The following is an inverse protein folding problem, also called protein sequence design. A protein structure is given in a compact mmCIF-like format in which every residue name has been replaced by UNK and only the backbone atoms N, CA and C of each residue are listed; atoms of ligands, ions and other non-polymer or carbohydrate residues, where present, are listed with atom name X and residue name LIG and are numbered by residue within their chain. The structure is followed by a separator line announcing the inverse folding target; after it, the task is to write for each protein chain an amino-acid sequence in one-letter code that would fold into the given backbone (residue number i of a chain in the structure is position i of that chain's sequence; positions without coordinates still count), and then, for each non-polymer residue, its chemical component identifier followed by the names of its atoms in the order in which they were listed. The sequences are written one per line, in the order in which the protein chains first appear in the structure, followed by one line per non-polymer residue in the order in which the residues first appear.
data_IF_689496180851
#
_entry.id   IF_689496180851
#
_cell.length_a   1.000
_cell.length_b   1.000
_cell.length_c   1.000
_cell.angle_alpha   90.00
_cell.angle_beta   90.00
_cell.angle_gamma   90.00
#
_symmetry.space_group_name_H-M   'P 1'
#
loop_
_entity.id
_entity.type
_entity.pdbx_description
1 polymer ?
#
# COMPACT_ATOMS: atom_id res chain seq x y z
N UNK A 1 13.96 -3.87 13.87
CA UNK A 1 12.67 -4.01 13.22
C UNK A 1 12.04 -3.04 13.57
N UNK A 2 10.84 -2.51 12.52
CA UNK A 2 9.79 -1.74 13.08
C UNK A 2 8.70 -1.69 12.12
N UNK A 3 7.64 -2.00 12.99
CA UNK A 3 6.17 -2.13 12.60
C UNK A 3 5.70 -1.41 11.31
N UNK A 4 5.35 -1.95 10.00
CA UNK A 4 5.10 -1.89 9.09
C UNK A 4 3.25 -2.34 8.79
N UNK A 5 2.89 -1.41 8.63
CA UNK A 5 1.30 -1.91 8.25
C UNK A 5 0.52 -1.02 7.60
N UNK A 6 -0.08 -2.11 6.44
CA UNK A 6 -0.98 -1.49 5.88
C UNK A 6 -2.40 -1.63 5.91
N UNK A 7 -3.30 -0.63 6.36
CA UNK A 7 -4.84 -0.53 6.00
C UNK A 7 -5.38 0.05 4.76
N UNK A 8 -5.96 -1.25 4.14
CA UNK A 8 -6.54 -0.65 2.88
C UNK A 8 -8.10 -1.14 2.89
N UNK A 9 -9.19 -0.09 2.67
CA UNK A 9 -10.74 -0.25 2.26
C UNK A 9 -10.91 -0.44 0.86
N UNK A 10 -11.32 -1.55 0.79
CA UNK A 10 -11.39 -1.47 -1.35
C UNK A 10 -13.17 -1.54 -1.26
N UNK A 11 -12.71 -0.64 -2.86
CA UNK A 11 -13.99 -0.10 -3.52
C UNK A 11 -14.83 -1.25 -4.14
N UNK A 12 -15.64 -0.62 -4.59
CA UNK A 12 -16.68 -1.96 -5.57
C UNK A 12 -16.13 -2.58 -5.88
N UNK A 13 -14.63 -2.84 -6.76
CA UNK A 13 -14.00 -3.41 -7.21
C UNK A 13 -12.65 -3.76 -6.54
N UNK A 14 -12.56 -3.94 -5.49
CA UNK A 14 -11.46 -4.88 -4.67
C UNK A 14 -10.61 -6.05 -5.44
N UNK A 15 -10.45 -6.65 -6.21
CA UNK A 15 -9.91 -7.82 -6.85
C UNK A 15 -9.08 -6.66 -7.70
N UNK A 16 -9.34 -5.72 -7.89
CA UNK A 16 -8.30 -5.05 -8.92
C UNK A 16 -7.31 -4.13 -8.06
N UNK A 17 -7.32 -4.37 -6.79
CA UNK A 17 -6.39 -3.72 -5.49
C UNK A 17 -5.10 -4.86 -5.48
N UNK A 18 -3.68 -4.28 -5.68
CA UNK A 18 -2.98 -5.12 -5.29
C UNK A 18 -1.81 -4.17 -4.82
N UNK A 19 -0.72 -4.55 -3.48
CA UNK A 19 0.40 -3.76 -3.48
C UNK A 19 1.33 -5.02 -3.14
N UNK A 20 2.47 -4.34 -2.80
CA UNK A 20 3.69 -4.19 -2.58
C UNK A 20 4.87 -3.43 -2.14
N UNK A 21 6.05 -3.91 -1.32
CA UNK A 21 7.48 -3.09 -1.00
C UNK A 21 8.26 -3.77 -1.75
N UNK A 22 9.12 -2.79 -1.99
CA UNK A 22 10.55 -2.88 -2.70
C UNK A 22 11.91 -2.18 -1.74
N UNK A 23 12.71 -2.62 -1.72
CA UNK A 23 13.68 -2.83 -1.39
C UNK A 23 14.76 -2.33 -1.55
N UNK A 24 15.56 -1.54 -1.35
CA UNK A 24 16.63 -0.81 -1.62
C UNK A 24 17.15 -1.14 -2.78
N UNK A 25 17.68 -2.69 -3.24
CA UNK A 25 18.23 -3.69 -4.33
C UNK A 25 17.30 -3.17 -5.40
N UNK A 26 16.14 -3.10 -5.40
CA UNK A 26 15.08 -2.91 -6.48
C UNK A 26 14.06 -4.43 -6.40
N UNK A 27 14.64 -4.96 -5.43
CA UNK A 27 13.91 -6.21 -5.28
C UNK A 27 12.16 -6.53 -4.50
N UNK A 28 11.45 -7.18 -5.10
CA UNK A 28 10.23 -7.26 -4.09
C UNK A 28 10.33 -8.16 -2.89
N UNK A 29 10.68 -7.53 -2.33
CA UNK A 29 10.39 -8.31 -0.62
C UNK A 29 8.80 -8.34 0.42
N UNK A 30 7.62 -7.85 -0.13
CA UNK A 30 6.70 -8.12 0.68
C UNK A 30 5.64 -7.45 -0.24
N UNK A 31 4.61 -8.47 -0.75
CA UNK A 31 3.46 -8.08 -1.59
C UNK A 31 2.17 -8.54 -0.60
N UNK A 32 1.37 -8.11 -1.89
CA UNK A 32 -0.69 -8.22 -1.70
C UNK A 32 -0.53 -10.23 -2.11
N UNK A 33 -0.87 -11.36 -1.29
CA UNK A 33 -0.62 -12.39 -2.18
C UNK A 33 -2.70 -13.29 -1.95
N UNK A 34 -3.42 -11.99 -1.65
CA UNK A 34 -4.58 -12.63 -1.54
C UNK A 34 -5.81 -11.84 -2.49
N UNK A 35 -6.73 -12.08 -3.49
CA UNK A 35 -7.48 -11.41 -3.94
C UNK A 35 -8.34 -10.58 -3.00
N UNK A 36 -8.92 -9.26 -3.30
CA UNK A 36 -9.66 -8.39 -1.94
C UNK A 36 -11.02 -8.64 -3.00
N UNK A 37 -11.67 -8.69 -1.34
CA UNK A 37 -13.23 -8.38 -1.81
C UNK A 37 -13.94 -7.19 -1.92
N UNK A 38 -15.05 -6.81 -2.41
CA UNK A 38 -15.07 -5.47 -2.36
C UNK A 38 -15.57 -4.85 -1.43
N UNK A 39 -15.79 -3.83 -0.96
CA UNK A 39 -16.10 -2.92 0.36
C UNK A 39 -15.58 -3.65 1.25
N UNK A 40 -14.44 -3.95 1.36
CA UNK A 40 -13.85 -4.80 3.21
C UNK A 40 -12.81 -4.17 3.01
N UNK A 41 -12.73 -3.96 4.46
CA UNK A 41 -11.45 -3.61 5.48
C UNK A 41 -10.37 -4.58 5.73
N UNK A 42 -9.35 -4.64 5.05
CA UNK A 42 -8.17 -5.46 5.25
C UNK A 42 -7.11 -4.69 5.78
N UNK A 43 -6.53 -5.77 6.99
CA UNK A 43 -5.18 -5.15 7.70
C UNK A 43 -4.43 -6.14 7.44
N UNK A 44 -2.77 -5.34 6.81
CA UNK A 44 -1.65 -6.39 7.70
C UNK A 44 -0.29 -6.05 8.34
N UNK A 45 0.02 -7.01 9.22
CA UNK A 45 1.21 -6.11 9.53
C UNK A 45 2.52 -7.00 10.00
N UNK A 46 3.33 -6.23 9.45
CA UNK A 46 4.61 -6.68 9.50
C UNK A 46 5.97 -6.30 9.94
N UNK A 47 6.46 -6.88 10.39
CA UNK A 47 8.39 -6.12 11.14
C UNK A 47 9.14 -5.89 9.53
N UNK A 48 9.56 -4.97 9.44
CA UNK A 48 10.59 -4.67 8.43
C UNK A 48 12.00 -4.00 8.99
N UNK A 49 12.93 -3.97 8.13
CA UNK A 49 14.17 -4.01 8.71
C UNK A 49 14.08 -2.17 9.21
N UNK A 50 14.98 -1.49 9.81
CA UNK A 50 14.97 -0.22 10.31
C UNK A 50 16.03 0.53 9.54
N UNK A 51 17.00 -0.28 9.02
CA UNK A 51 17.89 0.32 8.57
C UNK A 51 18.37 0.37 6.87
N UNK A 52 16.89 -0.08 6.20
CA UNK A 52 16.55 0.13 4.62
C UNK A 52 15.45 1.02 4.36
N UNK A 53 15.97 1.47 3.14
CA UNK A 53 14.93 2.21 2.36
C UNK A 53 14.03 1.38 1.90
N UNK A 54 12.71 1.99 1.47
CA UNK A 54 11.57 0.61 0.75
C UNK A 54 11.08 2.11 0.11
N UNK A 55 10.28 1.44 -0.77
CA UNK A 55 9.35 1.78 -1.58
C UNK A 55 7.88 1.37 -1.64
N UNK A 56 6.87 1.73 -0.99
CA UNK A 56 5.79 1.33 -1.25
C UNK A 56 5.18 1.54 -2.77
N UNK A 57 4.42 0.14 -3.24
CA UNK A 57 3.86 0.78 -4.22
C UNK A 57 2.21 -0.14 -4.51
N UNK A 58 1.12 0.91 -4.56
CA UNK A 58 -0.09 0.25 -4.66
C UNK A 58 -0.57 0.32 -5.91
N UNK A 59 -1.72 -0.58 -6.96
CA UNK A 59 -2.03 -1.05 -8.17
C UNK A 59 -3.33 -1.16 -8.08
N UNK A 60 -3.93 -0.52 -8.97
CA UNK A 60 -5.53 -0.73 -9.55
C UNK A 60 -5.16 -1.06 -11.29
N UNK A 61 -5.94 -2.53 -11.31
CA UNK A 61 -5.56 -2.67 -12.53
C UNK A 61 -6.68 -2.11 -13.74
N UNK A 62 -7.59 -1.69 -13.27
CA UNK A 62 -8.71 -0.58 -13.91
C UNK A 62 -7.83 0.91 -14.34
N UNK A 63 -7.33 1.20 -13.57
CA UNK A 63 -6.77 3.02 -13.43
C UNK A 63 -7.58 3.95 -13.15
N UNK A 64 -8.25 3.52 -12.76
CA UNK A 64 -9.75 4.49 -12.26
C UNK A 64 -9.07 4.86 -10.29
N UNK A 65 -8.42 3.82 -10.17
CA UNK A 65 -7.64 3.77 -8.06
C UNK A 65 -8.79 3.19 -7.43
N UNK A 66 -9.08 3.29 -6.37
CA UNK A 66 -9.78 2.85 -5.21
C UNK A 66 -10.50 3.85 -4.87
N UNK A 67 -10.60 5.11 -5.09
CA UNK A 67 -11.51 6.05 -4.88
C UNK A 67 -12.56 6.66 -5.71
N UNK A 68 -13.15 7.54 -4.78
CA UNK A 68 -13.95 8.87 -5.53
C UNK A 68 -14.92 8.64 -6.72
N UNK A 69 -16.01 9.68 -6.71
CA UNK A 69 -16.90 9.58 -7.62
C UNK A 69 -17.98 8.78 -7.34
N UNK A 70 -18.42 8.43 -6.05
CA UNK A 70 -19.49 7.13 -5.95
C UNK A 70 -18.58 5.60 -5.71
N UNK A 71 -17.74 5.64 -4.74
CA UNK A 71 -16.45 4.88 -4.60
C UNK A 71 -15.69 5.01 -3.35
N UNK A 72 -15.83 4.22 -2.55
CA UNK A 72 -15.73 4.45 -0.82
C UNK A 72 -13.76 4.07 -0.69
N UNK A 73 -13.30 3.70 -1.21
CA UNK A 73 -12.65 2.62 -0.98
C UNK A 73 -10.80 3.59 -0.50
N UNK A 74 -10.27 3.48 0.17
CA UNK A 74 -8.90 3.90 1.00
C UNK A 74 -7.70 3.70 1.24
N UNK A 75 -6.25 3.57 1.40
CA UNK A 75 -5.40 3.02 2.04
C UNK A 75 -4.60 3.85 3.02
N UNK A 76 -4.15 3.31 3.73
CA UNK A 76 -2.86 4.00 4.96
C UNK A 76 -1.84 3.15 5.48
N UNK A 77 -0.61 3.54 4.99
CA UNK A 77 0.37 2.99 5.65
C UNK A 77 1.70 3.50 6.79
N UNK A 78 1.59 3.13 7.69
CA UNK A 78 2.09 3.18 9.06
C UNK A 78 3.41 2.18 8.92
N UNK A 79 4.41 3.20 9.42
CA UNK A 79 5.37 2.50 9.93
C UNK A 79 6.26 3.33 11.17
N UNK A 80 6.49 2.54 11.75
CA UNK A 80 6.88 3.07 13.63
C UNK A 80 5.81 3.77 14.30
N UNK A 81 4.53 3.54 14.26
CA UNK A 81 3.82 4.16 14.55
C UNK A 81 3.20 5.48 13.55
N UNK A 82 4.12 5.86 12.90
CA UNK A 82 3.91 6.96 12.42
C UNK A 82 3.30 6.95 10.53
N UNK A 83 2.43 7.36 10.43
CA UNK A 83 1.25 7.52 8.88
C UNK A 83 2.34 8.05 7.87
N UNK A 84 2.89 7.19 6.68
CA UNK A 84 3.83 7.52 5.97
C UNK A 84 3.23 7.82 4.73
N UNK A 85 2.08 7.22 4.29
CA UNK A 85 1.55 7.26 3.26
C UNK A 85 0.18 7.27 3.42
N UNK A 86 -0.69 7.87 2.50
CA UNK A 86 -2.40 7.86 2.43
C UNK A 86 -2.65 8.10 1.51
N UNK A 87 -4.21 7.47 0.66
CA UNK A 87 -4.27 8.08 -0.28
C UNK A 87 -5.87 7.24 -0.93
N UNK A 88 -5.95 6.96 -2.49
CA UNK A 88 -7.00 6.14 -3.11
C UNK A 88 -7.34 7.13 -4.47
N UNK A 89 -7.16 8.18 -4.60
CA UNK A 89 -7.76 9.07 -5.98
C UNK A 89 -5.91 8.94 -6.35
N UNK A 90 -6.27 7.61 -7.26
CA UNK A 90 -4.51 7.73 -7.96
C UNK A 90 -5.64 6.62 -9.45
N UNK A 91 -4.49 6.75 -10.09
CA UNK A 91 -4.98 5.96 -11.78
C UNK A 91 -4.29 4.55 -11.65
N UNK A 92 -3.35 3.85 -12.48
CA UNK A 92 -3.17 2.40 -12.48
C UNK A 92 -1.88 2.49 -11.18
N UNK A 93 -1.28 3.27 -10.62
CA UNK A 93 -0.63 2.81 -9.32
C UNK A 93 -0.26 4.35 -8.47
N UNK A 94 -0.06 4.28 -7.18
CA UNK A 94 0.48 5.17 -6.49
C UNK A 94 1.27 4.84 -5.98
N UNK A 95 2.59 5.15 -5.35
CA UNK A 95 3.99 4.84 -4.79
C UNK A 95 4.31 6.10 -4.07
N UNK A 96 4.99 5.79 -2.84
CA UNK A 96 5.99 6.95 -2.35
C UNK A 96 7.33 5.82 -1.36
N UNK A 97 8.01 6.53 -0.80
CA UNK A 97 9.75 5.80 -0.31
C UNK A 97 9.16 6.21 1.55
N UNK A 98 9.74 5.50 2.32
CA UNK A 98 9.36 5.18 3.56
C UNK A 98 10.68 4.47 4.19
N UNK A 99 10.76 4.89 4.98
CA UNK A 99 12.35 4.41 5.92
C UNK A 99 13.79 4.78 6.29
N UNK A 100 14.46 4.02 6.33
CA UNK A 100 16.02 4.99 6.02
C UNK A 100 16.40 5.89 4.38
N UNK A 101 16.02 6.27 3.91
CA UNK A 101 16.02 6.83 2.61
C UNK A 101 17.01 8.49 2.84
N UNK A 102 18.25 8.07 2.26
CA UNK A 102 18.93 9.31 1.60
C UNK A 102 18.50 9.66 0.53
N UNK A 103 17.94 11.08 1.22
CA UNK A 103 17.71 12.08 0.33
C UNK A 103 19.12 12.95 -0.65
#
# INVERSE_FOLDING_TARGET
FLDFVVNLFTDRFGAQTSWEVIGEDGEVVLKSNIEYESFVTYRATISLSCKVCYEFVIYDSAGDGICCRGRDGSFSIIYDDVVVGSGGEFGYKESFVFGMCNR
#
